data_IF_552626198314
#
_entry.id   IF_552626198314
#
_cell.length_a   1.000
_cell.length_b   1.000
_cell.length_c   1.000
_cell.angle_alpha   90.00
_cell.angle_beta   90.00
_cell.angle_gamma   90.00
#
_symmetry.space_group_name_H-M   'P 1'
#
loop_
_entity.id
_entity.type
_entity.pdbx_description
1 polymer ?
#
# COMPACT_ATOMS: atom_id res chain seq x y z
N UNK A 1 9.63 -26.02 -17.30
CA UNK A 1 9.39 -26.42 -15.32
C UNK A 1 9.35 -24.97 -14.94
N UNK A 2 8.06 -24.54 -14.73
CA UNK A 2 7.93 -23.02 -13.67
C UNK A 2 8.74 -23.75 -12.35
N UNK A 3 10.03 -23.01 -11.92
CA UNK A 3 10.15 -23.30 -9.98
C UNK A 3 8.97 -22.97 -9.29
N UNK A 4 9.01 -23.21 -8.05
CA UNK A 4 8.28 -22.56 -7.15
C UNK A 4 8.13 -21.09 -6.87
N UNK A 5 7.02 -20.35 -6.60
CA UNK A 5 6.81 -19.32 -6.38
C UNK A 5 7.43 -18.80 -5.00
N UNK A 6 8.14 -18.14 -4.89
CA UNK A 6 8.51 -17.46 -3.39
C UNK A 6 7.49 -16.37 -2.82
N UNK A 7 7.31 -16.58 -1.79
CA UNK A 7 6.96 -15.90 -0.93
C UNK A 7 7.46 -14.95 0.22
N UNK A 8 7.84 -14.21 0.67
CA UNK A 8 8.14 -13.50 1.67
C UNK A 8 7.56 -14.16 2.91
N UNK A 9 6.37 -14.01 3.69
CA UNK A 9 6.24 -14.43 4.53
C UNK A 9 4.64 -14.59 4.36
N UNK A 10 4.14 -15.59 5.28
CA UNK A 10 2.54 -16.70 4.83
C UNK A 10 1.37 -15.49 5.29
N UNK A 11 1.79 -14.58 6.31
CA UNK A 11 0.95 -13.40 6.84
C UNK A 11 1.08 -12.05 6.19
N UNK A 12 1.75 -11.95 5.40
CA UNK A 12 2.06 -10.65 4.61
C UNK A 12 1.49 -9.98 4.19
N UNK A 13 0.65 -8.67 4.04
CA UNK A 13 -0.36 -8.44 3.12
C UNK A 13 0.05 -7.02 2.80
N UNK A 14 -0.87 -6.76 1.18
CA UNK A 14 0.21 -5.09 0.79
C UNK A 14 -1.58 -4.72 0.26
N UNK A 15 -1.17 -3.34 -0.04
CA UNK A 15 -2.28 -2.37 -1.31
C UNK A 15 -1.95 -2.63 -2.31
N UNK A 16 -2.99 -2.42 -3.13
CA UNK A 16 -3.12 -2.66 -4.20
C UNK A 16 -3.95 -1.32 -4.87
N UNK A 17 -3.66 -0.65 -5.93
CA UNK A 17 -4.12 -0.07 -6.79
C UNK A 17 -3.62 0.08 -8.17
N UNK A 18 -4.31 0.43 -9.19
CA UNK A 18 -4.55 -0.01 -10.44
C UNK A 18 -4.07 1.35 -10.76
N UNK A 19 -2.50 0.77 -11.58
CA UNK A 19 -1.94 2.35 -11.97
C UNK A 19 -2.39 3.72 -12.88
N UNK A 20 -3.60 3.31 -13.16
CA UNK A 20 -4.05 4.50 -13.80
C UNK A 20 -5.49 4.98 -12.71
N UNK A 21 -5.82 4.40 -11.99
CA UNK A 21 -6.31 4.99 -10.58
C UNK A 21 -5.49 6.10 -9.79
N UNK A 22 -4.67 5.17 -9.55
CA UNK A 22 -3.27 5.60 -8.64
C UNK A 22 -2.61 7.24 -9.92
N UNK A 23 -2.57 7.35 -10.97
CA UNK A 23 -2.16 8.30 -11.67
C UNK A 23 -3.37 9.25 -11.40
N UNK A 24 -4.74 9.25 -11.42
CA UNK A 24 -5.85 10.05 -11.33
C UNK A 24 -5.44 10.47 -9.91
N UNK A 25 -5.71 10.08 -8.87
CA UNK A 25 -5.37 10.26 -7.64
C UNK A 25 -4.19 11.34 -7.32
N UNK A 26 -2.77 11.19 -7.89
CA UNK A 26 -2.38 11.99 -8.03
C UNK A 26 -1.95 13.26 -9.19
N UNK A 27 -2.61 13.43 -9.98
CA UNK A 27 -3.06 14.27 -11.07
C UNK A 27 -4.64 15.11 -9.93
N UNK A 28 -5.34 14.68 -9.43
CA UNK A 28 -6.49 15.19 -9.25
C UNK A 28 -5.74 15.98 -7.54
N UNK A 29 -5.12 15.40 -6.64
CA UNK A 29 -4.55 15.74 -5.34
C UNK A 29 -3.63 17.07 -5.77
N UNK A 30 -2.92 16.95 -7.10
CA UNK A 30 -2.02 18.17 -7.52
C UNK A 30 -2.49 19.21 -7.96
N UNK A 31 -3.82 19.36 -8.29
CA UNK A 31 -4.66 20.43 -8.32
C UNK A 31 -5.07 21.16 -7.12
N UNK A 32 -5.06 20.46 -6.33
CA UNK A 32 -5.77 20.80 -4.49
C UNK A 32 -4.91 21.97 -3.89
N UNK A 33 -3.65 21.02 -4.30
CA UNK A 33 -2.72 21.06 -2.88
C UNK A 33 -2.42 23.11 -3.52
N UNK A 34 -1.86 23.95 -2.18
CA UNK A 34 -1.19 24.71 -2.26
C UNK A 34 -0.29 25.12 -1.29
N UNK A 35 0.93 23.71 -1.15
CA UNK A 35 2.09 23.88 -0.72
C UNK A 35 1.93 23.12 0.51
N UNK A 36 2.50 22.40 1.44
CA UNK A 36 3.02 21.75 2.37
C UNK A 36 1.66 20.67 2.62
N UNK A 37 0.83 20.48 2.35
CA UNK A 37 -0.13 19.23 2.22
C UNK A 37 0.66 17.57 2.25
N UNK A 38 0.30 16.65 2.98
CA UNK A 38 0.77 15.60 2.65
C UNK A 38 -0.85 14.72 2.02
N UNK A 39 -0.75 14.48 0.76
CA UNK A 39 -1.86 13.96 0.52
C UNK A 39 -2.11 12.22 0.51
N UNK A 40 -3.06 11.55 1.41
CA UNK A 40 -3.14 10.25 2.30
C UNK A 40 -4.22 9.57 0.63
N UNK A 41 -3.88 8.39 0.13
CA UNK A 41 -4.86 7.68 -0.68
C UNK A 41 -5.56 7.10 -0.14
N UNK A 42 -7.15 6.81 -0.26
CA UNK A 42 -7.65 5.08 -0.08
C UNK A 42 -7.15 4.45 -1.41
N UNK A 43 -6.70 3.48 -0.33
CA UNK A 43 -6.18 1.94 -1.50
C UNK A 43 -6.66 0.87 -1.04
N UNK A 44 -8.42 1.03 -0.70
CA UNK A 44 -9.45 0.21 0.08
C UNK A 44 -8.46 -1.18 1.11
N UNK A 45 -9.05 -2.20 0.43
CA UNK A 45 -8.69 -3.63 1.46
C UNK A 45 -7.37 -4.09 1.06
N UNK A 46 -6.70 -4.67 2.15
CA UNK A 46 -5.39 -4.87 1.74
C UNK A 46 -5.65 -6.29 1.76
N UNK A 47 -4.52 -7.18 0.58
CA UNK A 47 -4.16 -8.18 -0.05
C UNK A 47 -3.32 -8.96 0.56
N UNK A 48 -3.63 -10.59 1.49
CA UNK A 48 -2.74 -11.00 1.49
C UNK A 48 -1.88 -11.97 0.56
N UNK A 49 -0.08 -11.65 0.27
CA UNK A 49 0.42 -12.17 -0.67
C UNK A 49 0.20 -13.86 -1.14
N UNK A 50 -0.14 -14.45 -0.04
CA UNK A 50 -0.02 -15.97 0.05
C UNK A 50 -1.57 -16.50 -0.75
N UNK A 51 -2.31 -15.64 -0.25
CA UNK A 51 -3.77 -15.77 -1.49
C UNK A 51 -3.97 -15.01 -2.84
N UNK A 52 -3.08 -14.50 -2.46
CA UNK A 52 -2.36 -13.62 -4.48
C UNK A 52 -1.82 -14.76 -5.40
N UNK A 53 -0.73 -15.29 -4.78
CA UNK A 53 0.18 -16.61 -5.43
C UNK A 53 -0.83 -17.65 -5.84
N UNK A 54 -1.86 -18.13 -4.84
CA UNK A 54 -2.72 -19.37 -5.03
C UNK A 54 -3.63 -19.05 -5.78
N UNK A 55 -3.88 -17.79 -6.52
CA UNK A 55 -4.97 -17.40 -7.40
C UNK A 55 -4.20 -17.37 -8.61
N UNK A 56 -3.42 -16.79 -8.34
CA UNK A 56 -2.31 -16.88 -9.98
C UNK A 56 -2.11 -18.14 -10.25
N UNK A 57 -1.63 -19.38 -9.65
CA UNK A 57 -1.56 -20.16 -9.55
C UNK A 57 -2.22 -20.99 -10.54
N UNK A 58 -4.02 -21.33 -9.78
CA UNK A 58 -5.14 -21.59 -10.08
C UNK A 58 -5.61 -20.90 -11.42
N UNK A 59 -5.34 -19.43 -11.93
CA UNK A 59 -5.48 -18.83 -12.66
C UNK A 59 -4.72 -19.35 -14.16
N UNK A 60 -3.59 -19.15 -13.78
CA UNK A 60 -2.65 -20.07 -14.80
C UNK A 60 -2.72 -21.20 -15.36
N UNK A 61 -3.85 -22.49 -15.13
CA UNK A 61 -4.13 -23.79 -15.53
C UNK A 61 -2.95 -24.23 -15.57
N UNK A 62 -1.96 -24.04 -14.38
CA UNK A 62 -0.66 -24.97 -14.47
C UNK A 62 -0.65 -25.82 -13.35
N UNK A 63 -0.40 -26.41 -12.93
CA UNK A 63 -0.92 -27.61 -11.57
C UNK A 63 0.64 -27.86 -11.66
N UNK A 64 1.29 -27.95 -9.90
CA UNK A 64 1.95 -28.75 -9.32
C UNK A 64 2.97 -27.46 -9.68
N UNK A 65 2.56 -26.27 -8.69
CA UNK A 65 3.44 -25.12 -8.78
C UNK A 65 3.57 -25.25 -6.96
N UNK A 66 4.59 -25.38 -6.07
CA UNK A 66 4.75 -24.61 -4.78
C UNK A 66 5.42 -23.73 -4.38
N UNK A 67 4.56 -22.61 -3.30
CA UNK A 67 4.73 -22.17 -2.92
C UNK A 67 6.00 -22.02 -1.44
N UNK A 68 6.98 -20.84 -1.75
CA UNK A 68 7.71 -21.35 -0.75
C UNK A 68 8.45 -20.20 0.13
N UNK A 69 8.36 -20.06 0.79
CA UNK A 69 8.52 -19.36 2.20
C UNK A 69 9.97 -19.20 2.41
N UNK A 70 10.23 -17.46 2.20
CA UNK A 70 12.01 -17.21 1.85
C UNK A 70 12.02 -16.64 3.16
N UNK A 71 11.43 -15.50 3.83
CA UNK A 71 11.52 -15.72 5.24
C UNK A 71 11.55 -13.64 4.73
N UNK A 72 11.00 -12.77 5.58
CA UNK A 72 11.39 -11.01 5.69
C UNK A 72 12.95 -10.87 5.54
N UNK A 73 12.60 -9.82 4.60
CA UNK A 73 14.15 -9.39 4.44
C UNK A 73 14.01 -7.97 5.59
N UNK A 74 15.58 -7.59 5.31
CA UNK A 74 16.06 -6.89 6.35
C UNK A 74 15.15 -5.47 6.14
N UNK A 75 14.57 -4.57 7.46
CA UNK A 75 13.31 -3.69 7.09
C UNK A 75 12.27 -3.91 6.89
N UNK A 76 11.37 -5.43 5.80
CA UNK A 76 10.50 -5.66 5.37
C UNK A 76 9.54 -5.57 6.77
N UNK A 77 8.18 -5.11 6.19
CA UNK A 77 7.15 -4.85 7.32
C UNK A 77 6.25 -5.92 6.95
N UNK A 78 5.68 -6.64 7.99
CA UNK A 78 4.29 -7.62 7.58
C UNK A 78 3.26 -6.92 7.28
N UNK A 79 3.27 -6.03 8.03
CA UNK A 79 1.81 -5.48 7.21
C UNK A 79 2.06 -3.56 7.03
N UNK A 80 1.25 -2.93 6.33
CA UNK A 80 1.80 -1.66 5.73
C UNK A 80 0.48 -0.96 6.66
N UNK A 81 0.70 0.34 7.14
CA UNK A 81 0.14 1.26 7.88
C UNK A 81 -0.21 2.31 6.71
N UNK A 82 -1.32 2.49 6.31
CA UNK A 82 -1.35 3.53 5.33
C UNK A 82 -1.45 4.63 6.00
N UNK A 83 -1.50 5.01 7.21
CA UNK A 83 -1.37 6.55 8.31
C UNK A 83 -0.75 5.81 9.74
N UNK A 84 -0.22 6.74 10.39
CA UNK A 84 0.23 6.44 11.57
C UNK A 84 -0.95 6.34 12.46
N UNK A 85 -1.51 5.81 13.44
CA UNK A 85 -2.81 5.96 14.24
C UNK A 85 -2.68 7.18 14.91
N UNK A 86 -2.11 7.50 15.18
CA UNK A 86 -2.15 9.17 15.54
C UNK A 86 -1.66 10.64 15.37
N UNK A 87 -2.21 10.06 13.71
CA UNK A 87 -2.36 10.97 12.50
C UNK A 87 -3.90 11.14 12.32
N UNK A 88 -4.12 12.04 12.20
CA UNK A 88 -6.26 12.51 11.65
C UNK A 88 -6.06 12.72 9.82
N UNK A 89 -6.46 12.16 9.63
CA UNK A 89 -6.99 12.64 7.97
C UNK A 89 -7.90 13.63 8.22
N UNK A 90 -7.91 14.65 6.78
CA UNK A 90 -9.35 15.69 6.83
C UNK A 90 -9.89 14.83 5.41
N UNK A 91 -10.71 14.99 5.26
CA UNK A 91 -11.45 14.43 4.03
C UNK A 91 -11.29 15.68 2.91
N UNK A 92 -11.05 15.23 1.75
CA UNK A 92 -11.31 16.42 0.57
C UNK A 92 -12.42 16.58 -0.32
N UNK A 93 -12.65 17.20 -1.50
CA UNK A 93 -14.05 16.49 -2.01
C UNK A 93 -13.90 15.36 -2.97
N UNK A 94 -12.61 14.92 -2.74
CA UNK A 94 -12.76 13.31 -3.61
C UNK A 94 -12.83 12.61 -2.93
N UNK A 95 -13.59 11.23 -2.15
CA UNK A 95 -13.98 10.46 -1.31
C UNK A 95 -12.54 9.40 -1.43
N UNK A 96 -11.29 9.43 -2.01
CA UNK A 96 -10.25 8.43 -2.44
C UNK A 96 -9.23 9.72 -1.82
N UNK A 97 -9.33 10.79 -1.42
CA UNK A 97 -8.07 11.60 -1.32
C UNK A 97 -8.26 12.08 0.22
N UNK A 98 -7.51 12.11 1.15
CA UNK A 98 -7.46 12.53 2.58
C UNK A 98 -6.34 13.79 2.65
N UNK A 99 -6.10 14.61 3.50
CA UNK A 99 -4.91 15.41 3.84
C UNK A 99 -4.90 14.91 5.10
N UNK A 100 -3.49 14.81 5.86
CA UNK A 100 -2.99 14.40 6.88
C UNK A 100 -3.13 15.50 7.60
N UNK A 101 -3.30 15.28 8.92
CA UNK A 101 -3.04 16.67 9.53
C UNK A 101 -1.66 16.56 10.30
N UNK A 102 -0.77 17.28 9.58
CA UNK A 102 0.70 17.30 10.00
C UNK A 102 0.74 17.99 11.44
N UNK A 103 1.25 17.36 12.55
CA UNK A 103 1.86 18.11 13.72
C UNK A 103 2.62 19.66 13.68
N UNK A 104 2.19 20.46 13.33
CA UNK A 104 3.52 21.56 13.55
C UNK A 104 3.77 21.71 14.92
N UNK A 105 5.83 21.57 14.77
CA UNK A 105 6.49 21.13 15.76
C UNK A 105 6.81 23.20 15.41
N UNK A 106 6.54 23.99 16.97
CA UNK A 106 7.28 24.65 16.51
C UNK A 106 9.18 24.49 17.07
N UNK A 107 9.92 24.76 16.14
CA UNK A 107 11.38 24.49 16.30
C UNK A 107 11.55 25.96 17.03
N UNK A 108 12.12 25.89 18.04
CA UNK A 108 12.19 27.20 18.41
C UNK A 108 14.10 26.86 17.80
N UNK A 109 14.31 27.92 17.16
CA UNK A 109 15.52 28.54 16.51
C UNK A 109 16.49 28.32 17.99
N UNK A 110 17.09 27.42 18.36
CA UNK A 110 18.38 27.30 19.33
C UNK A 110 19.50 29.09 18.98
#
# INVERSE_FOLDING_TARGET
MGGPITVTHPDIIRFFMLIPEACKLVLEAGTMGKGGEIFVFDMGKPVRIADLAKRMIALSGVDGIDIKYVGLRDGEKLFEEVLNDKEATIPTHHPKIMVAKVREYPYELA
#
